data_IF_559199610040
#
_entry.id   IF_559199610040
#
_cell.length_a   1.000
_cell.length_b   1.000
_cell.length_c   1.000
_cell.angle_alpha   90.00
_cell.angle_beta   90.00
_cell.angle_gamma   90.00
#
_symmetry.space_group_name_H-M   'P 1'
#
loop_
_entity.id
_entity.type
_entity.pdbx_description
1 polymer ?
#
# COMPACT_ATOMS: atom_id res chain seq x y z
N UNK A 1 -12.61 73.42 54.48
CA UNK A 1 -12.01 72.97 53.03
C UNK A 1 -11.71 71.68 53.38
N UNK A 2 -12.47 70.71 52.76
CA UNK A 2 -12.00 69.29 53.04
C UNK A 2 -10.94 69.16 51.58
N UNK A 3 -9.49 68.59 52.03
CA UNK A 3 -9.07 68.35 50.96
C UNK A 3 -8.74 67.16 51.02
N UNK A 4 -8.90 66.39 49.51
CA UNK A 4 -9.18 64.86 49.08
C UNK A 4 -8.07 64.54 48.76
N UNK A 5 -7.00 63.82 49.34
CA UNK A 5 -6.13 63.12 48.91
C UNK A 5 -6.35 61.98 47.74
N UNK A 6 -6.13 61.86 46.51
CA UNK A 6 -5.88 61.12 45.49
C UNK A 6 -5.06 59.83 45.92
N UNK A 7 -5.32 58.62 45.88
CA UNK A 7 -4.55 57.43 45.82
C UNK A 7 -4.30 56.77 44.76
N UNK A 8 -2.97 56.55 44.38
CA UNK A 8 -2.85 55.95 42.66
C UNK A 8 -3.21 54.37 42.20
N UNK A 9 -3.83 54.04 41.80
CA UNK A 9 -4.26 52.79 41.65
C UNK A 9 -2.99 52.17 40.79
N UNK A 10 -2.26 50.87 41.18
CA UNK A 10 -1.66 50.33 40.22
C UNK A 10 -2.13 49.28 39.84
N UNK A 11 -2.42 49.41 38.07
CA UNK A 11 -2.72 48.54 37.25
C UNK A 11 -1.94 47.36 37.07
N UNK A 12 -1.64 45.92 37.25
CA UNK A 12 -0.38 45.05 37.25
C UNK A 12 -1.42 44.25 36.43
N UNK A 13 -0.78 44.44 34.83
CA UNK A 13 -1.36 43.80 33.91
C UNK A 13 -0.51 42.37 33.86
N UNK A 14 -1.51 40.95 33.95
CA UNK A 14 -0.55 39.92 33.68
C UNK A 14 -0.76 39.35 32.50
N UNK A 15 0.66 39.22 31.64
CA UNK A 15 0.34 38.85 30.19
C UNK A 15 0.89 37.37 30.75
N UNK A 16 -0.66 36.43 30.48
CA UNK A 16 -0.34 34.98 30.09
C UNK A 16 0.52 34.35 29.04
N UNK A 17 1.47 34.04 28.90
CA UNK A 17 2.05 33.78 27.63
C UNK A 17 1.96 32.19 27.97
N UNK A 18 1.26 31.76 26.95
CA UNK A 18 0.67 30.50 26.17
C UNK A 18 1.94 29.41 25.97
N UNK A 19 2.57 28.41 26.47
CA UNK A 19 3.23 27.41 26.53
C UNK A 19 2.96 27.37 24.58
N UNK A 20 3.80 27.24 23.51
CA UNK A 20 3.77 26.99 21.87
C UNK A 20 2.44 25.99 21.80
N UNK A 21 1.79 25.93 21.04
CA UNK A 21 1.54 24.60 20.93
C UNK A 21 2.11 23.87 20.00
N UNK A 22 2.69 22.49 20.19
CA UNK A 22 3.38 22.22 18.95
C UNK A 22 2.15 21.34 18.53
N UNK A 23 1.99 21.70 17.52
CA UNK A 23 0.81 20.80 16.40
C UNK A 23 1.79 19.82 16.34
N UNK A 24 1.40 18.18 16.87
CA UNK A 24 2.06 17.18 16.35
C UNK A 24 2.45 17.37 14.02
N UNK A 25 2.92 17.70 13.69
CA UNK A 25 2.84 17.48 11.73
C UNK A 25 1.91 15.84 11.33
N UNK A 26 0.69 16.43 10.74
CA UNK A 26 0.09 15.65 10.49
C UNK A 26 0.87 15.07 9.41
N UNK A 27 1.60 13.77 9.28
CA UNK A 27 2.04 13.29 7.87
C UNK A 27 1.26 13.07 7.39
N UNK A 28 1.55 13.95 5.64
CA UNK A 28 0.30 13.58 5.08
C UNK A 28 0.25 12.42 4.31
N UNK A 29 -1.07 11.93 4.47
CA UNK A 29 -1.74 10.44 4.34
C UNK A 29 -1.39 10.48 2.76
N UNK A 30 -0.73 8.74 2.43
CA UNK A 30 -0.68 8.34 1.16
C UNK A 30 -1.02 7.82 0.66
N UNK A 31 -1.78 8.74 -0.52
CA UNK A 31 -3.13 7.96 -1.22
C UNK A 31 -2.34 7.51 -2.51
N UNK A 32 -2.79 5.97 -2.45
CA UNK A 32 -2.41 5.45 -4.01
C UNK A 32 -3.65 5.24 -4.73
N UNK A 33 -3.57 4.71 -6.05
CA UNK A 33 -5.43 4.95 -6.88
C UNK A 33 -5.27 3.29 -6.38
N UNK A 34 -6.86 3.51 -6.08
CA UNK A 34 -7.85 2.32 -5.55
C UNK A 34 -8.31 1.76 -7.10
N UNK A 35 -8.16 2.31 -7.94
CA UNK A 35 -9.17 1.82 -9.32
C UNK A 35 -7.95 1.07 -10.22
N UNK A 36 -8.20 -0.22 -11.11
CA UNK A 36 -7.79 -0.42 -12.10
C UNK A 36 -7.84 0.25 -13.29
N UNK A 37 -6.97 -0.38 -14.12
CA UNK A 37 -6.90 0.35 -15.38
C UNK A 37 -5.36 0.19 -16.12
N UNK A 38 -5.68 0.05 -17.75
CA UNK A 38 -4.50 -0.04 -19.00
C UNK A 38 -3.58 1.22 -18.53
N UNK A 39 -2.04 0.18 -17.72
CA UNK A 39 -0.93 0.82 -18.06
C UNK A 39 0.23 0.13 -18.80
N UNK A 40 0.88 1.38 -19.20
CA UNK A 40 1.70 1.19 -20.42
C UNK A 40 2.95 1.24 -20.05
N UNK A 41 4.47 0.79 -19.95
CA UNK A 41 5.10 0.54 -19.66
C UNK A 41 5.90 1.52 -18.85
N UNK A 42 5.52 2.67 -19.41
CA UNK A 42 6.36 4.17 -19.24
C UNK A 42 5.48 4.63 -18.32
N UNK A 43 4.43 4.08 -17.99
CA UNK A 43 3.14 4.66 -16.72
C UNK A 43 3.64 3.88 -15.89
N UNK A 44 3.96 2.87 -15.55
CA UNK A 44 4.43 1.95 -14.44
C UNK A 44 6.16 2.79 -13.82
N UNK A 45 6.85 2.94 -15.05
CA UNK A 45 8.11 3.50 -14.48
C UNK A 45 7.87 5.16 -14.43
N UNK A 46 7.04 5.90 -14.27
CA UNK A 46 6.97 6.73 -13.33
C UNK A 46 5.92 7.34 -12.43
N UNK A 47 5.75 6.21 -11.57
CA UNK A 47 4.17 6.12 -10.08
C UNK A 47 5.09 6.98 -9.69
N UNK A 48 4.57 6.92 -8.71
CA UNK A 48 5.08 8.35 -7.22
C UNK A 48 5.56 7.07 -6.43
N UNK A 49 6.62 7.36 -5.39
CA UNK A 49 7.00 6.80 -4.27
C UNK A 49 7.60 5.63 -4.79
N UNK A 50 8.68 5.43 -5.72
CA UNK A 50 9.61 4.05 -6.30
C UNK A 50 10.57 4.64 -6.18
N UNK A 51 11.62 4.10 -5.82
CA UNK A 51 12.91 3.81 -6.39
C UNK A 51 13.50 2.85 -7.71
N UNK A 52 13.62 3.43 -8.46
CA UNK A 52 14.04 2.27 -9.65
C UNK A 52 15.50 2.00 -10.03
N UNK A 53 15.97 0.52 -9.78
CA UNK A 53 17.23 0.40 -9.84
C UNK A 53 17.32 0.03 -11.16
N UNK A 54 16.35 -0.33 -11.91
CA UNK A 54 16.97 -1.33 -13.53
C UNK A 54 15.99 -0.67 -13.91
N UNK A 55 15.38 -0.37 -14.92
CA UNK A 55 14.26 -0.10 -16.29
C UNK A 55 14.50 -1.34 -17.17
N UNK A 56 13.11 -2.31 -17.57
CA UNK A 56 13.80 -2.95 -18.71
C UNK A 56 12.05 -3.04 -20.03
N UNK A 57 11.71 -3.47 -20.68
CA UNK A 57 10.70 -3.11 -22.04
C UNK A 57 9.71 -3.87 -21.50
N UNK A 58 9.44 -4.56 -20.25
CA UNK A 58 8.37 -5.33 -19.70
C UNK A 58 7.95 -4.63 -18.20
N UNK A 59 8.57 -3.52 -17.50
CA UNK A 59 8.77 -3.29 -16.29
C UNK A 59 9.83 -2.17 -15.92
N UNK A 60 10.27 -2.90 -14.50
CA UNK A 60 11.01 -2.26 -13.81
C UNK A 60 11.98 -3.02 -12.70
N UNK A 61 12.77 -3.58 -12.22
CA UNK A 61 13.37 -3.84 -10.85
C UNK A 61 13.84 -2.47 -10.21
N UNK A 62 13.12 -2.61 -8.42
CA UNK A 62 13.18 -1.54 -7.56
C UNK A 62 12.17 -2.22 -6.21
N UNK A 63 12.46 -0.78 -5.60
CA UNK A 63 11.24 -0.79 -4.13
C UNK A 63 10.63 -0.06 -4.10
N UNK A 64 9.61 0.53 -3.27
CA UNK A 64 8.73 1.44 -2.98
C UNK A 64 9.71 2.59 -1.97
N UNK A 65 9.44 3.63 -1.96
CA UNK A 65 10.16 4.83 -1.14
C UNK A 65 9.02 5.45 0.12
N UNK A 66 7.84 4.62 0.25
CA UNK A 66 6.86 4.38 1.28
C UNK A 66 7.42 3.64 2.59
N UNK A 67 7.61 4.41 3.62
CA UNK A 67 7.26 4.24 4.84
C UNK A 67 6.42 3.10 5.53
N UNK A 68 6.03 2.25 5.59
CA UNK A 68 4.52 1.43 5.64
C UNK A 68 5.01 1.33 7.15
N UNK A 69 3.63 1.10 7.66
CA UNK A 69 3.50 1.03 9.13
C UNK A 69 2.51 -0.41 9.38
N UNK A 70 2.87 -1.73 9.54
CA UNK A 70 2.51 -2.89 9.33
C UNK A 70 1.46 -2.89 10.91
N UNK A 71 0.80 -3.02 10.90
CA UNK A 71 -0.08 -4.14 12.07
C UNK A 71 -0.58 -5.61 11.80
N UNK A 72 -0.17 -6.44 12.23
CA UNK A 72 -0.65 -7.69 11.94
C UNK A 72 -2.28 -8.01 13.04
N UNK A 73 -3.10 -8.56 12.24
CA UNK A 73 -4.73 -8.93 13.37
C UNK A 73 -5.22 -10.19 12.62
N UNK A 74 -6.09 -10.61 13.49
CA UNK A 74 -6.93 -11.68 13.63
C UNK A 74 -7.80 -11.33 13.73
N UNK A 75 -8.91 -10.99 12.76
CA UNK A 75 -10.26 -10.95 12.30
C UNK A 75 -11.06 -12.40 11.75
N UNK A 76 -11.70 -12.03 11.98
CA UNK A 76 -12.92 -13.79 12.10
C UNK A 76 -12.09 -14.68 11.91
N UNK A 77 -11.25 -15.20 12.42
CA UNK A 77 -10.25 -16.21 12.23
C UNK A 77 -9.26 -16.27 11.74
N UNK A 78 -9.42 -14.92 10.63
CA UNK A 78 -8.50 -14.91 9.69
C UNK A 78 -7.19 -13.89 10.26
N UNK A 79 -6.16 -14.06 8.87
CA UNK A 79 -4.96 -13.24 9.78
C UNK A 79 -5.08 -12.03 8.35
N UNK A 80 -5.02 -10.82 8.70
CA UNK A 80 -4.65 -9.13 7.91
C UNK A 80 -3.65 -8.73 8.48
N UNK A 81 -3.15 -7.96 7.35
CA UNK A 81 -2.00 -6.81 7.36
C UNK A 81 -2.99 -5.32 7.71
N UNK A 82 -2.79 -4.82 8.00
CA UNK A 82 -3.08 -3.32 8.39
C UNK A 82 -1.62 -2.12 7.95
N UNK A 83 -1.70 -1.75 7.22
CA UNK A 83 -0.77 -0.59 6.72
C UNK A 83 -1.52 0.82 7.22
N UNK A 84 -1.53 1.53 8.37
CA UNK A 84 -1.17 2.51 8.88
C UNK A 84 -0.72 3.73 7.52
N UNK A 85 0.04 3.61 6.83
CA UNK A 85 0.71 4.54 5.92
C UNK A 85 -0.14 4.57 4.68
N UNK A 86 -0.94 3.78 4.58
CA UNK A 86 -1.48 3.56 3.06
C UNK A 86 -3.07 3.74 3.36
N UNK A 87 -3.34 3.38 4.41
CA UNK A 87 -4.69 3.18 4.94
C UNK A 87 -5.26 1.61 4.16
N UNK A 88 -4.76 0.43 3.92
CA UNK A 88 -4.93 -0.19 2.88
C UNK A 88 -5.10 -1.44 4.06
N UNK A 89 -5.71 -2.17 4.12
CA UNK A 89 -5.46 -3.70 4.60
C UNK A 89 -5.40 -4.91 3.57
N UNK A 90 -4.45 -5.62 4.27
CA UNK A 90 -4.09 -6.93 2.97
C UNK A 90 -4.35 -8.06 3.52
N UNK A 91 -4.62 -9.25 2.91
CA UNK A 91 -4.65 -10.70 3.46
C UNK A 91 -2.84 -10.73 3.98
N UNK A 92 -2.78 -11.00 4.85
CA UNK A 92 -1.48 -11.66 5.09
C UNK A 92 -1.40 -12.82 4.71
N UNK A 93 -1.54 -13.39 4.41
CA UNK A 93 -1.62 -14.62 3.24
C UNK A 93 -1.76 -14.35 2.19
N UNK A 94 -2.09 -15.29 1.20
CA UNK A 94 -2.55 -15.07 -0.29
C UNK A 94 -3.12 -16.68 -0.60
N UNK A 95 -2.95 -16.83 -1.69
CA UNK A 95 -3.68 -18.02 -2.63
C UNK A 95 -2.53 -19.38 -2.60
N UNK A 96 -2.86 -20.21 -2.22
CA UNK A 96 -1.67 -21.43 -1.49
C UNK A 96 -1.06 -21.82 -3.10
N UNK A 97 -2.02 -21.65 -4.33
CA UNK A 97 -1.33 -21.84 -5.42
C UNK A 97 -1.09 -20.79 -6.29
N UNK A 98 0.03 -20.99 -7.70
CA UNK A 98 -0.14 -19.64 -8.30
C UNK A 98 -1.52 -20.08 -9.54
N UNK A 99 -1.84 -19.18 -9.59
CA UNK A 99 -2.99 -18.72 -10.39
C UNK A 99 -2.96 -18.55 -12.05
N UNK A 100 -3.38 -18.46 -13.06
CA UNK A 100 -3.55 -17.81 -14.00
C UNK A 100 -4.83 -16.81 -13.73
N UNK A 101 -5.12 -15.77 -14.60
CA UNK A 101 -5.29 -14.18 -14.42
C UNK A 101 -6.67 -14.76 -14.75
N UNK A 102 -7.47 -15.67 -15.26
CA UNK A 102 -8.83 -15.45 -14.88
C UNK A 102 -9.39 -16.58 -14.04
N UNK A 103 -8.78 -17.44 -13.18
CA UNK A 103 -8.56 -18.32 -12.27
C UNK A 103 -8.77 -17.58 -10.60
N UNK A 104 -7.66 -16.39 -11.01
CA UNK A 104 -7.28 -15.71 -10.10
C UNK A 104 -8.41 -14.84 -9.64
N UNK A 105 -8.74 -13.85 -11.01
CA UNK A 105 -10.50 -12.66 -10.87
C UNK A 105 -11.38 -14.26 -10.10
N UNK A 106 -11.83 -15.29 -10.28
CA UNK A 106 -12.69 -15.90 -9.51
C UNK A 106 -12.46 -16.47 -8.00
N UNK A 107 -11.41 -16.81 -7.91
CA UNK A 107 -10.90 -16.22 -6.93
C UNK A 107 -11.15 -15.09 -5.92
N UNK A 108 -11.22 -14.19 -6.37
CA UNK A 108 -11.65 -13.09 -5.29
C UNK A 108 -12.90 -13.19 -5.39
N UNK A 109 -13.59 -13.50 -6.17
CA UNK A 109 -15.13 -13.58 -5.89
C UNK A 109 -15.75 -14.64 -5.30
N UNK A 110 -15.07 -16.03 -5.10
CA UNK A 110 -15.32 -17.02 -4.43
C UNK A 110 -14.82 -17.00 -2.97
N UNK A 111 -13.65 -15.60 -2.73
CA UNK A 111 -13.27 -15.12 -1.39
C UNK A 111 -14.16 -13.83 -0.48
N UNK A 112 -15.01 -13.05 -1.24
CA UNK A 112 -15.82 -12.68 -0.74
C UNK A 112 -17.21 -12.98 -1.00
N UNK A 113 -17.83 -13.79 -1.37
CA UNK A 113 -18.50 -14.94 -1.04
C UNK A 113 -18.93 -15.42 0.49
N UNK A 114 -17.31 -15.68 0.11
CA UNK A 114 -17.27 -16.39 2.16
C UNK A 114 -16.95 -15.21 3.11
N UNK A 115 -16.68 -13.89 2.82
CA UNK A 115 -16.33 -13.09 4.09
C UNK A 115 -15.48 -13.12 4.28
N UNK A 116 -14.20 -13.83 3.65
CA UNK A 116 -12.69 -13.72 4.70
C UNK A 116 -12.96 -12.45 5.41
N UNK A 117 -12.16 -12.99 6.86
CA UNK A 117 -11.95 -11.76 7.81
C UNK A 117 -13.36 -11.10 8.21
N UNK A 118 -14.11 -11.41 7.73
CA UNK A 118 -15.77 -10.68 8.36
C UNK A 118 -15.90 -9.68 6.73
N UNK A 119 -15.55 -10.01 5.82
CA UNK A 119 -15.35 -8.90 4.77
C UNK A 119 -15.46 -9.31 3.30
N UNK A 120 -16.09 -8.64 2.40
CA UNK A 120 -16.67 -9.04 0.95
C UNK A 120 -15.97 -8.01 -0.01
N UNK A 121 -15.65 -7.24 0.53
CA UNK A 121 -14.76 -6.02 -0.88
C UNK A 121 -13.45 -6.04 -0.70
N UNK A 122 -12.98 -7.21 -0.99
CA UNK A 122 -11.47 -7.72 -0.94
C UNK A 122 -11.59 -7.91 -2.79
N UNK A 123 -10.52 -6.93 -3.57
CA UNK A 123 -9.79 -7.01 -4.64
C UNK A 123 -8.35 -7.29 -4.95
N UNK A 124 -8.00 -7.92 -6.43
CA UNK A 124 -6.44 -7.34 -6.84
C UNK A 124 -6.20 -5.86 -6.46
N UNK A 125 -5.01 -5.91 -5.71
CA UNK A 125 -4.24 -4.62 -5.68
C UNK A 125 -4.20 -3.65 -7.02
N UNK A 126 -4.14 -2.73 -7.76
CA UNK A 126 -3.14 -1.79 -8.46
C UNK A 126 -1.86 -2.36 -8.19
N UNK A 127 -1.33 -1.60 -9.14
CA UNK A 127 -0.09 -1.97 -9.39
C UNK A 127 0.89 -0.67 -8.57
N UNK A 128 0.25 0.46 -7.97
CA UNK A 128 0.74 1.09 -7.27
C UNK A 128 0.43 0.59 -5.14
N UNK A 129 -0.70 0.34 -5.42
CA UNK A 129 -0.52 -0.64 -3.87
C UNK A 129 0.00 -2.19 -3.92
N UNK A 130 0.44 -2.42 -4.99
CA UNK A 130 1.49 -3.92 -4.91
C UNK A 130 2.93 -3.27 -5.00
N UNK A 131 3.53 -2.40 -5.68
CA UNK A 131 4.61 -2.08 -5.42
C UNK A 131 4.97 -1.28 -4.30
N UNK A 132 3.89 -0.86 -3.15
CA UNK A 132 4.77 -0.20 -2.41
C UNK A 132 4.86 -1.11 -1.26
N UNK A 133 4.63 -2.57 -1.31
CA UNK A 133 4.82 -3.69 -0.49
C UNK A 133 6.42 -3.82 -0.95
N UNK A 134 7.11 -3.77 -1.67
CA UNK A 134 8.35 -3.77 -2.45
C UNK A 134 9.16 -3.14 -1.68
N UNK A 135 10.12 -4.00 -0.41
CA UNK A 135 10.89 -3.25 0.87
C UNK A 135 12.54 -3.31 -0.28
N UNK A 136 13.30 -2.08 0.38
CA UNK A 136 14.38 -1.47 -0.28
C UNK A 136 15.78 -3.23 0.01
N UNK A 137 15.23 -3.85 1.59
CA UNK A 137 16.29 -4.79 1.58
C UNK A 137 15.82 -6.41 1.28
N UNK A 138 16.29 -7.77 1.13
CA UNK A 138 15.28 -8.38 1.10
C UNK A 138 15.56 -9.23 2.75
N UNK A 139 14.42 -9.64 2.91
CA UNK A 139 14.01 -10.69 4.81
C UNK A 139 15.16 -11.91 4.33
N UNK A 140 14.90 -12.54 5.37
CA UNK A 140 15.62 -13.76 5.97
C UNK A 140 15.17 -14.78 4.92
N UNK A 141 13.40 -14.83 4.37
CA UNK A 141 13.64 -15.51 3.55
C UNK A 141 13.71 -15.10 1.48
N UNK A 142 15.00 -14.24 1.70
CA UNK A 142 15.40 -13.91 0.33
C UNK A 142 14.14 -12.95 -0.52
N UNK A 143 13.41 -12.29 0.04
CA UNK A 143 12.27 -11.85 -0.80
C UNK A 143 12.27 -10.12 -0.25
N UNK A 144 12.20 -9.36 -1.26
CA UNK A 144 11.63 -7.61 -0.47
C UNK A 144 10.05 -7.55 -0.69
N UNK A 145 9.93 -8.02 0.50
CA UNK A 145 8.76 -8.12 1.38
C UNK A 145 9.14 -7.91 2.99
N UNK A 146 8.01 -7.20 3.73
CA UNK A 146 7.89 -7.35 4.97
C UNK A 146 7.97 -8.64 5.61
N UNK A 147 8.60 -9.09 6.64
CA UNK A 147 8.26 -10.35 7.05
C UNK A 147 6.76 -10.42 7.97
N UNK A 148 6.29 -9.63 7.98
CA UNK A 148 4.46 -9.64 8.48
C UNK A 148 3.88 -10.08 7.42
N UNK A 149 4.36 -10.18 6.44
CA UNK A 149 3.75 -10.87 4.83
C UNK A 149 4.06 -12.60 5.21
N UNK A 150 3.20 -13.79 4.79
CA UNK A 150 3.70 -15.18 4.18
C UNK A 150 4.51 -15.00 2.96
N UNK A 151 5.61 -15.47 3.37
CA UNK A 151 7.06 -15.94 2.29
C UNK A 151 6.69 -16.47 1.34
N UNK A 152 5.27 -17.23 1.12
CA UNK A 152 4.92 -18.51 -0.03
C UNK A 152 4.69 -17.19 -1.17
N UNK A 153 4.07 -16.63 -1.41
CA UNK A 153 3.85 -15.38 -2.26
C UNK A 153 5.12 -14.84 -2.71
N UNK A 154 5.96 -15.49 -3.80
CA UNK A 154 6.82 -15.24 -4.28
C UNK A 154 6.98 -13.49 -5.07
N UNK A 155 5.64 -13.33 -5.49
CA UNK A 155 5.28 -12.45 -6.56
C UNK A 155 3.45 -12.53 -6.79
N UNK A 156 2.68 -11.53 -6.73
CA UNK A 156 1.16 -11.23 -6.74
C UNK A 156 0.90 -10.78 -8.29
N UNK A 157 -0.56 -10.98 -8.49
CA UNK A 157 -1.07 -10.40 -9.59
C UNK A 157 -1.60 -9.08 -9.14
N UNK A 158 -1.97 -8.01 -9.86
CA UNK A 158 -2.74 -6.82 -9.69
C UNK A 158 -3.95 -6.69 -10.81
N UNK A 159 -4.83 -6.03 -10.74
CA UNK A 159 -6.11 -6.10 -11.51
C UNK A 159 -5.52 -4.70 -13.05
N UNK A 160 -4.38 -4.29 -12.61
CA UNK A 160 -3.92 -3.68 -13.97
C UNK A 160 -3.62 -4.60 -14.91
N UNK A 161 -4.20 -3.81 -16.28
CA UNK A 161 -4.12 -4.45 -17.50
C UNK A 161 -2.66 -4.18 -18.20
N UNK A 162 -2.01 -4.92 -19.21
CA UNK A 162 -1.62 -4.07 -20.39
C UNK A 162 -1.77 -4.68 -21.56
N UNK A 163 -3.34 -4.03 -22.53
CA UNK A 163 -3.16 -4.46 -23.49
C UNK A 163 -2.60 -3.82 -24.96
N UNK A 164 -2.33 -2.72 -24.34
CA UNK A 164 -1.69 -1.83 -25.35
C UNK A 164 -0.10 -1.69 -25.60
N UNK A 165 0.71 -2.70 -25.22
CA UNK A 165 1.80 -2.63 -25.48
C UNK A 165 2.18 -4.14 -26.27
N UNK A 166 1.00 -4.95 -26.45
CA UNK A 166 1.31 -6.40 -27.33
C UNK A 166 -0.40 -6.90 -27.55
N UNK A 167 -0.25 -7.54 -28.65
CA UNK A 167 -1.12 -8.23 -29.66
C UNK A 167 -2.18 -8.94 -28.52
N UNK A 168 -1.45 -9.86 -27.54
CA UNK A 168 -2.40 -11.06 -26.38
C UNK A 168 -2.41 -9.43 -25.14
N UNK A 169 -3.68 -10.08 -24.81
CA UNK A 169 -3.93 -9.74 -23.18
C UNK A 169 -2.80 -9.86 -22.18
N UNK A 170 -2.27 -9.00 -21.24
CA UNK A 170 -1.53 -9.17 -19.77
C UNK A 170 -2.05 -8.28 -19.05
N UNK A 171 -1.46 -8.62 -17.85
CA UNK A 171 -1.64 -7.68 -17.22
C UNK A 171 -0.30 -7.28 -15.90
N UNK A 172 -0.74 -6.46 -14.94
CA UNK A 172 0.70 -6.46 -14.52
C UNK A 172 1.14 -7.29 -12.90
N UNK A 173 2.45 -7.58 -12.75
CA UNK A 173 2.32 -8.64 -11.32
C UNK A 173 3.50 -7.71 -11.00
N UNK A 174 3.64 -7.97 -9.42
CA UNK A 174 4.92 -7.64 -8.60
C UNK A 174 5.19 -8.54 -8.21
N UNK A 175 6.87 -8.60 -8.32
CA UNK A 175 7.53 -10.15 -7.96
C UNK A 175 8.66 -9.19 -6.88
N UNK A 176 8.20 -10.52 -5.43
CA UNK A 176 9.38 -10.02 -4.37
C UNK A 176 10.51 -10.87 -4.55
N UNK A 177 11.21 -12.08 -4.89
CA UNK A 177 12.10 -12.43 -5.54
C UNK A 177 12.78 -11.82 -6.74
N UNK A 178 12.65 -10.52 -6.77
CA UNK A 178 13.27 -9.90 -8.05
C UNK A 178 14.92 -10.25 -7.99
N UNK A 179 15.54 -9.42 -8.56
CA UNK A 179 16.66 -9.18 -9.21
C UNK A 179 17.37 -8.11 -9.27
N UNK A 180 19.01 -7.61 -9.42
CA UNK A 180 19.08 -6.55 -9.72
C UNK A 180 19.36 -5.65 -8.13
N UNK A 181 18.96 -5.98 -7.48
CA UNK A 181 18.80 -5.38 -5.77
C UNK A 181 17.66 -4.49 -5.77
N UNK A 182 16.41 -5.10 -6.10
CA UNK A 182 14.92 -4.70 -6.20
C UNK A 182 13.89 -5.88 -6.46
N UNK A 183 12.98 -5.68 -5.80
CA UNK A 183 11.43 -6.35 -6.32
C UNK A 183 11.36 -6.24 -8.05
N UNK A 184 10.52 -6.41 -8.65
CA UNK A 184 10.61 -6.33 -10.22
C UNK A 184 9.00 -6.06 -10.06
N UNK A 185 8.75 -5.19 -10.95
CA UNK A 185 6.91 -4.87 -10.96
C UNK A 185 7.49 -5.22 -12.57
N UNK A 186 6.64 -5.84 -13.47
CA UNK A 186 6.18 -5.85 -14.49
C UNK A 186 4.73 -6.34 -15.02
N UNK A 187 4.58 -6.55 -16.51
CA UNK A 187 3.41 -7.05 -16.96
C UNK A 187 3.89 -8.42 -17.26
N UNK A 188 3.03 -9.52 -17.52
CA UNK A 188 2.97 -10.55 -18.23
C UNK A 188 1.64 -11.23 -18.73
N UNK A 189 1.68 -11.85 -19.86
CA UNK A 189 0.45 -12.61 -20.03
C UNK A 189 -0.44 -13.41 -19.37
N UNK A 190 -2.10 -12.99 -19.72
CA UNK A 190 -2.70 -13.86 -19.02
C UNK A 190 -2.66 -15.41 -18.74
N UNK A 191 -2.19 -15.88 -19.56
CA UNK A 191 -1.89 -17.61 -19.00
C UNK A 191 -0.91 -17.48 -18.42
N UNK A 192 0.22 -16.69 -18.10
CA UNK A 192 0.95 -16.68 -16.87
C UNK A 192 0.23 -16.63 -15.55
N UNK A 193 1.09 -17.60 -14.75
CA UNK A 193 0.61 -17.94 -13.33
C UNK A 193 1.62 -17.10 -12.45
N UNK A 194 0.83 -16.53 -11.14
CA UNK A 194 1.17 -16.17 -10.22
C UNK A 194 0.39 -16.11 -9.29
N UNK A 195 0.85 -16.13 -7.73
CA UNK A 195 -0.17 -16.55 -6.50
C UNK A 195 -0.99 -14.69 -6.45
N UNK A 196 -1.98 -14.75 -5.87
CA UNK A 196 -2.75 -13.82 -5.25
C UNK A 196 -3.04 -13.43 -3.96
N UNK A 197 -2.59 -12.02 -3.52
CA UNK A 197 -3.20 -11.27 -2.42
C UNK A 197 -3.67 -10.68 -2.66
N UNK A 198 -5.12 -10.33 -1.94
CA UNK A 198 -5.88 -9.45 -2.39
C UNK A 198 -5.57 -8.01 -1.19
N UNK A 199 -6.57 -6.45 -1.52
CA UNK A 199 -6.26 -5.52 -0.65
C UNK A 199 -7.59 -4.99 -0.67
N UNK A 200 -7.69 -4.18 0.59
CA UNK A 200 -9.02 -3.46 0.54
C UNK A 200 -8.73 -2.07 1.33
N UNK A 201 -9.40 -0.92 0.78
CA UNK A 201 -9.40 0.03 1.73
C UNK A 201 -10.02 0.04 3.16
N UNK A 202 -9.36 0.61 4.04
CA UNK A 202 -9.89 1.35 5.48
C UNK A 202 -11.09 1.97 5.14
N UNK A 203 -12.12 1.57 5.13
CA UNK A 203 -13.53 2.48 5.21
C UNK A 203 -13.54 3.11 6.73
N UNK A 204 -12.80 4.75 6.13
CA UNK A 204 -12.63 5.47 6.79
C UNK A 204 -14.43 6.10 7.21
N UNK A 205 -15.65 6.28 7.97
CA UNK A 205 -16.48 6.17 8.26
C UNK A 205 -16.22 7.36 8.74
N UNK A 206 -16.28 9.14 8.40
CA UNK A 206 -16.17 10.42 8.21
C UNK A 206 -17.43 10.85 9.12
#
# INVERSE_FOLDING_TARGET
>A
MKKYLLLPVVIISFVLLSPPVIQAEENPQIILRSSHRDLIVYQIQIISNIFIVNKHNYGFYGHSTIINSYENKSENGDNVVIDHATGLIWQQSGSDEVLDLPKAEQWVIDLNDKGFAGYSDWRLPTAEEAISLLEPGRNTSNLYIDPVFDTKQTGIWTGDKNTRDSYLKGAWCVRFDGGYGGGNACWVYNNATNYVRLVRSVNTIQ
#
